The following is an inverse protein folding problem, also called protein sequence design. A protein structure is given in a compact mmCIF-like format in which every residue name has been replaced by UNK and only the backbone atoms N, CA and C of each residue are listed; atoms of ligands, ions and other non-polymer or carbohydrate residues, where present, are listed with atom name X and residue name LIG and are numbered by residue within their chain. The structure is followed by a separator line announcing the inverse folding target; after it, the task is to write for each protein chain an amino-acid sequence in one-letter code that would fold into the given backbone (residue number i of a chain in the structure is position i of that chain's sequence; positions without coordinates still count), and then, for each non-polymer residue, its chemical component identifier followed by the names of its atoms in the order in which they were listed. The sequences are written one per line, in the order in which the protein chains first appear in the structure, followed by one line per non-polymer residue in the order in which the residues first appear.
data_IF_757038041283
#
_entry.id   IF_757038041283
#
_cell.length_a   1.000
_cell.length_b   1.000
_cell.length_c   1.000
_cell.angle_alpha   90.00
_cell.angle_beta   90.00
_cell.angle_gamma   90.00
#
_symmetry.space_group_name_H-M   'P 1'
#
loop_
_entity.id
_entity.type
_entity.pdbx_description
1 polymer ?
#
# COMPACT_ATOMS: atom_id res chain seq x y z
N UNK A 1 -27.02 -37.55 -36.47
CA UNK A 1 -27.06 -37.49 -37.70
C UNK A 1 -28.27 -38.02 -38.25
N UNK A 2 -28.43 -39.31 -38.22
CA UNK A 2 -29.89 -39.80 -39.07
C UNK A 2 -30.90 -39.59 -38.53
N UNK A 3 -31.34 -38.69 -37.86
CA UNK A 3 -32.40 -38.19 -37.07
C UNK A 3 -32.04 -36.61 -37.60
N UNK A 4 -31.19 -36.24 -38.14
CA UNK A 4 -31.18 -35.03 -38.31
C UNK A 4 -30.80 -33.99 -39.89
N UNK A 5 -30.89 -35.11 -40.77
CA UNK A 5 -30.96 -35.33 -42.41
C UNK A 5 -31.02 -36.23 -43.15
N UNK A 6 -30.78 -35.95 -44.68
CA UNK A 6 -30.78 -37.01 -46.04
C UNK A 6 -29.36 -37.56 -45.88
N UNK A 7 -29.56 -38.98 -46.18
CA UNK A 7 -28.48 -39.49 -46.36
C UNK A 7 -26.68 -38.99 -46.72
N UNK A 8 -27.49 -38.09 -47.75
CA UNK A 8 -25.84 -37.48 -48.26
C UNK A 8 -25.14 -36.84 -47.87
N UNK A 9 -25.97 -35.90 -46.40
CA UNK A 9 -25.50 -34.85 -45.11
C UNK A 9 -24.65 -35.40 -44.28
N UNK A 10 -25.64 -37.12 -44.40
CA UNK A 10 -24.22 -38.22 -43.27
C UNK A 10 -22.84 -38.37 -44.17
N UNK A 11 -23.23 -39.04 -45.03
CA UNK A 11 -22.49 -39.27 -45.93
C UNK A 11 -20.81 -38.01 -46.46
N UNK A 12 -21.40 -36.50 -46.18
CA UNK A 12 -20.83 -35.47 -46.57
C UNK A 12 -19.95 -35.15 -45.05
N UNK A 13 -20.36 -34.86 -43.74
CA UNK A 13 -20.03 -34.98 -42.84
C UNK A 13 -18.82 -35.84 -42.76
N UNK A 14 -19.37 -37.33 -42.64
CA UNK A 14 -18.09 -37.99 -42.39
C UNK A 14 -17.01 -37.91 -43.72
N UNK A 15 -16.95 -37.81 -44.13
CA UNK A 15 -15.93 -37.28 -45.92
C UNK A 15 -15.62 -36.08 -44.95
N UNK A 16 -16.27 -35.15 -44.19
CA UNK A 16 -15.41 -34.03 -44.02
C UNK A 16 -14.37 -34.85 -42.57
N UNK A 17 -14.89 -34.93 -41.82
CA UNK A 17 -13.94 -35.68 -40.86
C UNK A 17 -12.80 -36.94 -40.82
N UNK A 18 -13.12 -37.12 -42.26
CA UNK A 18 -12.00 -38.34 -42.79
C UNK A 18 -11.27 -37.53 -43.03
N UNK A 19 -11.25 -36.43 -43.80
CA UNK A 19 -10.06 -35.20 -44.34
C UNK A 19 -9.37 -34.32 -43.21
N UNK A 20 -10.36 -34.09 -41.68
CA UNK A 20 -9.94 -33.64 -41.05
C UNK A 20 -9.15 -34.64 -40.05
N UNK A 21 -9.44 -36.15 -40.04
CA UNK A 21 -8.53 -37.04 -39.92
C UNK A 21 -7.24 -37.31 -40.36
N UNK A 22 -6.76 -36.54 -41.15
CA UNK A 22 -5.14 -36.93 -41.22
C UNK A 22 -4.82 -35.68 -41.33
N UNK A 23 -5.11 -35.04 -40.16
CA UNK A 23 -3.98 -34.00 -39.32
C UNK A 23 -4.32 -34.00 -37.92
N UNK A 24 -5.47 -34.47 -37.14
CA UNK A 24 -5.43 -34.80 -36.22
C UNK A 24 -7.05 -35.77 -35.87
N UNK A 25 -6.63 -36.96 -35.13
CA UNK A 25 -8.37 -38.13 -35.21
C UNK A 25 -8.96 -37.66 -34.42
N UNK A 26 -8.00 -36.45 -32.57
CA UNK A 26 -8.88 -36.29 -31.60
C UNK A 26 -9.94 -35.10 -32.39
N UNK A 27 -9.40 -33.83 -33.14
CA UNK A 27 -10.64 -33.18 -33.79
C UNK A 27 -11.33 -33.60 -34.88
N UNK A 28 -10.95 -34.53 -35.41
CA UNK A 28 -12.15 -35.39 -36.52
C UNK A 28 -13.15 -35.73 -35.70
N UNK A 29 -13.22 -36.69 -34.43
CA UNK A 29 -13.96 -37.15 -33.11
C UNK A 29 -15.02 -36.34 -33.27
N UNK A 30 -14.29 -34.50 -32.80
CA UNK A 30 -15.24 -33.53 -31.70
C UNK A 30 -15.64 -33.05 -33.05
N UNK A 31 -15.55 -33.07 -34.38
CA UNK A 31 -16.06 -32.61 -35.39
C UNK A 31 -17.63 -33.52 -35.71
N UNK A 32 -17.32 -34.74 -35.58
CA UNK A 32 -18.41 -35.68 -36.08
C UNK A 32 -19.32 -35.66 -34.56
N UNK A 33 -18.71 -34.62 -33.85
CA UNK A 33 -19.93 -35.37 -32.36
C UNK A 33 -20.57 -33.33 -32.25
N UNK A 34 -19.91 -32.53 -32.29
CA UNK A 34 -20.52 -30.85 -32.44
C UNK A 34 -21.25 -30.39 -33.80
N UNK A 35 -21.14 -31.49 -34.82
CA UNK A 35 -21.84 -31.35 -36.21
C UNK A 35 -23.31 -31.19 -36.33
N UNK A 36 -24.20 -32.25 -35.61
CA UNK A 36 -25.43 -31.61 -35.63
C UNK A 36 -25.69 -30.12 -34.79
N UNK A 37 -25.18 -29.98 -33.99
CA UNK A 37 -25.55 -28.63 -33.41
C UNK A 37 -25.08 -27.37 -34.30
N UNK A 38 -24.08 -27.49 -34.98
CA UNK A 38 -23.59 -27.08 -35.75
C UNK A 38 -24.01 -26.28 -37.21
N UNK A 39 -24.44 -27.52 -37.73
CA UNK A 39 -25.39 -27.47 -38.70
C UNK A 39 -26.59 -26.80 -38.85
N UNK A 40 -27.45 -27.25 -37.63
CA UNK A 40 -28.47 -26.17 -37.71
C UNK A 40 -28.29 -24.52 -37.07
N UNK A 41 -27.11 -24.74 -36.58
CA UNK A 41 -26.81 -22.92 -36.56
C UNK A 41 -26.68 -21.96 -37.82
N UNK A 42 -25.32 -22.85 -38.69
CA UNK A 42 -24.70 -22.22 -39.71
C UNK A 42 -24.86 -22.86 -40.68
N UNK A 43 -25.51 -24.06 -40.94
CA UNK A 43 -25.55 -24.88 -42.08
C UNK A 43 -24.38 -25.81 -42.16
N UNK A 44 -24.76 -27.08 -43.34
CA UNK A 44 -23.31 -27.38 -44.16
C UNK A 44 -21.98 -26.82 -44.34
N UNK A 45 -22.46 -25.90 -45.21
CA UNK A 45 -21.05 -24.76 -45.79
C UNK A 45 -20.86 -23.79 -44.80
N UNK A 46 -21.74 -23.47 -43.51
CA UNK A 46 -20.55 -22.69 -42.34
C UNK A 46 -19.80 -24.12 -41.51
N UNK A 47 -20.51 -25.11 -41.54
CA UNK A 47 -19.38 -26.29 -40.80
C UNK A 47 -18.31 -26.87 -41.55
N UNK A 48 -18.46 -26.73 -43.12
CA UNK A 48 -17.23 -26.91 -43.61
C UNK A 48 -16.33 -25.69 -43.23
N UNK A 49 -16.91 -24.91 -43.37
CA UNK A 49 -16.00 -23.60 -42.90
C UNK A 49 -15.34 -23.28 -41.89
N UNK A 50 -16.24 -23.89 -40.70
CA UNK A 50 -15.21 -24.22 -39.23
C UNK A 50 -14.39 -25.12 -39.59
N UNK A 51 -14.87 -26.29 -40.10
CA UNK A 51 -13.45 -27.46 -40.04
C UNK A 51 -12.44 -27.28 -40.89
N UNK A 52 -12.77 -26.32 -41.42
CA UNK A 52 -11.35 -25.86 -42.58
C UNK A 52 -10.43 -24.88 -41.81
N UNK A 53 -11.20 -23.99 -40.70
CA UNK A 53 -10.26 -22.96 -39.34
C UNK A 53 -9.39 -23.96 -38.45
N UNK A 54 -10.62 -24.66 -37.83
CA UNK A 54 -9.73 -25.68 -37.23
C UNK A 54 -8.64 -26.60 -37.53
N UNK A 55 -8.71 -27.04 -38.90
CA UNK A 55 -8.12 -28.57 -39.85
C UNK A 55 -6.68 -27.28 -39.80
N UNK A 56 -6.83 -25.95 -40.05
CA UNK A 56 -5.63 -24.86 -39.89
C UNK A 56 -4.64 -24.93 -39.03
N UNK A 57 -6.07 -24.81 -37.75
CA UNK A 57 -5.22 -24.44 -36.67
C UNK A 57 -4.60 -26.17 -35.89
N UNK A 58 -5.09 -27.35 -36.36
CA UNK A 58 -4.82 -28.57 -35.80
C UNK A 58 -3.11 -28.74 -36.49
N UNK A 59 -2.40 -28.53 -37.92
CA UNK A 59 -1.08 -28.31 -38.64
C UNK A 59 -0.72 -27.32 -37.53
N UNK A 60 -0.68 -26.53 -36.69
CA UNK A 60 -0.50 -25.71 -35.67
C UNK A 60 -0.22 -26.20 -34.15
N UNK A 61 -1.65 -26.42 -33.58
CA UNK A 61 -1.82 -27.16 -32.49
C UNK A 61 -3.17 -28.07 -32.53
N UNK A 62 -2.67 -29.48 -32.43
CA UNK A 62 -4.12 -29.73 -32.31
C UNK A 62 -4.61 -29.90 -31.47
N UNK A 63 -4.10 -29.64 -29.73
CA UNK A 63 -5.11 -29.26 -28.85
C UNK A 63 -6.31 -28.26 -29.03
N UNK A 64 -5.81 -27.22 -29.27
CA UNK A 64 -5.96 -26.06 -29.43
C UNK A 64 -7.42 -26.17 -30.28
N UNK A 65 -7.06 -26.92 -31.38
CA UNK A 65 -8.04 -27.11 -32.44
C UNK A 65 -9.30 -27.84 -32.33
N UNK A 66 -9.09 -28.90 -31.54
CA UNK A 66 -9.90 -29.62 -30.81
C UNK A 66 -10.71 -29.00 -29.38
N UNK A 67 -10.14 -28.06 -28.92
CA UNK A 67 -11.18 -27.14 -27.91
C UNK A 67 -11.93 -26.70 -28.45
N UNK A 68 -11.07 -25.42 -29.51
CA UNK A 68 -11.96 -24.66 -30.33
C UNK A 68 -13.28 -25.24 -30.80
N UNK A 69 -12.92 -26.16 -31.82
CA UNK A 69 -14.35 -27.11 -32.44
C UNK A 69 -15.37 -27.54 -31.71
N UNK A 70 -14.68 -27.70 -30.16
CA UNK A 70 -16.04 -27.97 -29.28
C UNK A 70 -16.42 -26.88 -28.60
N UNK A 71 -16.29 -26.01 -28.65
CA UNK A 71 -16.71 -24.89 -27.88
C UNK A 71 -17.64 -23.65 -29.49
N UNK A 72 -17.40 -24.37 -30.89
CA UNK A 72 -17.74 -23.62 -31.75
C UNK A 72 -19.32 -23.38 -31.82
N UNK A 73 -19.96 -24.27 -31.40
CA UNK A 73 -21.28 -23.74 -31.42
C UNK A 73 -21.82 -22.74 -30.41
N UNK A 74 -21.27 -22.50 -29.10
CA UNK A 74 -21.50 -20.95 -28.06
C UNK A 74 -21.21 -20.34 -28.36
N UNK A 75 -19.57 -20.24 -29.28
CA UNK A 75 -18.64 -19.17 -29.62
C UNK A 75 -19.70 -18.56 -31.31
N UNK A 76 -19.93 -19.30 -32.09
CA UNK A 76 -20.82 -18.53 -33.42
C UNK A 76 -22.01 -18.26 -32.93
N UNK A 77 -22.35 -18.39 -31.70
CA UNK A 77 -24.23 -17.52 -31.48
C UNK A 77 -23.70 -16.41 -30.84
N UNK A 78 -22.52 -15.95 -30.22
CA UNK A 78 -22.21 -14.69 -29.54
C UNK A 78 -20.90 -13.46 -30.31
N UNK A 79 -20.61 -14.43 -31.44
CA UNK A 79 -19.61 -13.64 -32.50
C UNK A 79 -19.18 -13.88 -33.64
N UNK A 80 -20.23 -14.84 -34.07
CA UNK A 80 -20.30 -15.32 -35.48
C UNK A 80 -19.36 -16.05 -36.03
N UNK A 81 -18.72 -16.27 -37.25
CA UNK A 81 -17.86 -16.81 -37.48
C UNK A 81 -16.66 -15.90 -37.65
N UNK A 82 -16.51 -14.71 -38.09
CA UNK A 82 -15.23 -13.83 -37.91
C UNK A 82 -14.98 -13.88 -36.70
N UNK A 83 -15.74 -13.65 -35.55
CA UNK A 83 -15.07 -13.48 -34.54
C UNK A 83 -14.71 -14.79 -33.66
N UNK A 84 -14.88 -15.84 -34.39
CA UNK A 84 -14.43 -17.66 -34.25
C UNK A 84 -13.28 -17.63 -34.64
N UNK A 85 -13.12 -16.80 -36.20
CA UNK A 85 -11.79 -16.90 -37.05
C UNK A 85 -10.82 -15.91 -35.74
N UNK A 86 -11.23 -14.76 -35.88
CA UNK A 86 -10.31 -13.70 -34.65
C UNK A 86 -9.81 -14.55 -33.33
N UNK A 87 -11.07 -15.45 -32.58
CA UNK A 87 -10.26 -16.07 -31.52
C UNK A 87 -9.77 -17.17 -31.55
N UNK A 88 -9.43 -17.95 -33.11
CA UNK A 88 -8.25 -18.83 -33.16
C UNK A 88 -7.09 -18.26 -33.84
N UNK A 89 -6.93 -17.21 -34.37
CA UNK A 89 -6.23 -16.54 -34.48
C UNK A 89 -5.40 -15.54 -33.52
N UNK A 90 -5.85 -15.35 -32.31
CA UNK A 90 -5.27 -15.19 -30.90
C UNK A 90 -4.75 -16.63 -30.37
N UNK A 91 -5.61 -17.30 -30.31
CA UNK A 91 -4.75 -18.59 -29.81
C UNK A 91 -3.85 -18.64 -30.28
N UNK A 92 -3.49 -19.04 -31.74
CA UNK A 92 -2.21 -19.01 -32.41
C UNK A 92 -1.55 -18.22 -32.10
N UNK A 93 -1.68 -16.78 -31.73
CA UNK A 93 -0.64 -16.14 -31.52
C UNK A 93 -0.35 -15.71 -29.97
N UNK A 94 -0.98 -16.34 -29.24
CA UNK A 94 -0.19 -16.16 -27.63
C UNK A 94 0.09 -17.55 -27.22
N UNK A 95 0.30 -18.18 -27.95
CA UNK A 95 0.71 -19.59 -27.88
C UNK A 95 1.88 -19.82 -27.42
N UNK A 96 1.92 -19.89 -26.22
CA UNK A 96 3.24 -19.65 -25.10
C UNK A 96 3.32 -20.97 -24.47
N UNK A 97 2.09 -21.29 -23.70
CA UNK A 97 1.90 -22.56 -22.50
C UNK A 97 0.41 -22.98 -22.89
N UNK A 98 0.24 -24.10 -23.07
CA UNK A 98 -0.79 -24.62 -23.20
C UNK A 98 -1.93 -24.85 -22.30
N UNK A 99 -1.23 -24.67 -20.83
CA UNK A 99 -2.15 -24.40 -19.95
C UNK A 99 -2.68 -22.95 -19.94
N UNK A 100 -2.43 -21.74 -20.35
CA UNK A 100 -3.22 -20.93 -20.79
C UNK A 100 -3.57 -20.74 -21.37
N UNK A 101 -3.60 -21.27 -22.88
CA UNK A 101 -4.55 -21.42 -23.73
C UNK A 101 -5.90 -22.12 -23.47
N UNK A 102 -5.71 -23.23 -22.77
CA UNK A 102 -6.98 -24.15 -22.34
C UNK A 102 -7.44 -23.02 -21.34
N UNK A 103 -7.29 -22.27 -20.52
CA UNK A 103 -8.20 -21.53 -19.62
C UNK A 103 -8.46 -20.50 -20.75
N UNK A 104 -7.79 -19.90 -21.53
CA UNK A 104 -8.25 -18.74 -22.22
C UNK A 104 -9.62 -19.15 -23.22
N UNK A 105 -9.52 -20.29 -23.96
CA UNK A 105 -10.70 -21.31 -24.26
C UNK A 105 -11.81 -21.56 -23.51
N UNK A 106 -11.63 -21.99 -22.42
CA UNK A 106 -12.92 -22.11 -21.58
C UNK A 106 -13.40 -20.97 -20.97
N UNK A 107 -12.85 -19.71 -20.46
CA UNK A 107 -13.29 -18.72 -19.94
C UNK A 107 -13.79 -17.98 -21.15
N UNK A 108 -13.27 -17.39 -22.45
CA UNK A 108 -13.97 -17.13 -23.67
C UNK A 108 -14.93 -16.81 -23.52
N UNK A 109 -15.66 -17.65 -23.45
CA UNK A 109 -17.42 -17.29 -23.84
C UNK A 109 -18.02 -16.01 -22.76
N UNK A 110 -17.86 -16.44 -21.52
CA UNK A 110 -17.71 -15.31 -20.40
C UNK A 110 -17.06 -14.69 -20.33
N UNK A 111 -16.13 -14.05 -20.88
CA UNK A 111 -15.32 -12.61 -20.85
C UNK A 111 -15.72 -12.21 -21.68
N UNK A 112 -16.65 -12.49 -23.24
CA UNK A 112 -16.89 -11.94 -24.40
C UNK A 112 -18.30 -11.21 -23.73
N UNK A 113 -19.16 -12.01 -22.84
CA UNK A 113 -20.44 -11.58 -22.42
C UNK A 113 -19.84 -10.41 -21.50
N UNK A 114 -18.58 -10.25 -20.75
CA UNK A 114 -18.33 -9.53 -19.70
C UNK A 114 -17.99 -8.21 -20.56
N UNK A 115 -17.10 -8.25 -20.93
CA UNK A 115 -16.08 -7.06 -21.66
C UNK A 115 -15.61 -7.19 -23.57
N UNK A 116 -16.43 -7.96 -24.16
CA UNK A 116 -16.55 -7.73 -25.67
C UNK A 116 -15.35 -8.43 -26.00
N UNK A 117 -15.74 -8.87 -27.47
CA UNK A 117 -14.33 -9.62 -28.12
C UNK A 117 -12.60 -8.68 -28.21
N UNK A 118 -13.11 -7.56 -28.62
CA UNK A 118 -12.08 -6.41 -29.13
C UNK A 118 -11.19 -6.24 -27.48
N UNK A 119 -11.85 -6.22 -26.84
CA UNK A 119 -11.30 -5.97 -24.98
C UNK A 119 -10.77 -7.54 -24.61
N UNK A 120 -11.30 -8.50 -24.91
CA UNK A 120 -10.77 -9.79 -24.49
C UNK A 120 -9.70 -10.01 -25.81
N UNK A 121 -9.36 -9.66 -26.77
CA UNK A 121 -8.24 -9.98 -27.93
C UNK A 121 -7.12 -8.92 -26.99
N UNK A 122 -7.19 -7.61 -26.59
CA UNK A 122 -5.82 -7.36 -26.12
C UNK A 122 -5.65 -7.63 -24.58
N UNK A 123 -6.48 -8.35 -24.01
CA UNK A 123 -6.55 -8.72 -22.57
C UNK A 123 -5.56 -10.21 -22.62
N UNK A 124 -6.04 -10.88 -23.57
CA UNK A 124 -5.61 -11.82 -24.02
C UNK A 124 -3.48 -11.94 -24.34
N UNK A 125 -3.71 -10.93 -25.07
CA UNK A 125 -2.36 -10.65 -25.17
C UNK A 125 -1.92 -10.04 -24.11
N UNK A 126 -2.18 -9.63 -23.00
CA UNK A 126 -1.44 -8.91 -21.55
C UNK A 126 -1.48 -10.81 -21.17
N UNK A 127 -1.72 -11.99 -20.52
CA UNK A 127 -1.99 -12.71 -20.23
C UNK A 127 -1.53 -13.73 -20.99
N UNK A 128 -0.58 -13.46 -22.81
CA UNK A 128 0.23 -14.45 -23.35
C UNK A 128 1.78 -13.63 -22.94
N UNK A 129 2.07 -11.84 -22.50
CA UNK A 129 3.40 -12.38 -22.13
C UNK A 129 3.55 -12.42 -20.58
N UNK A 130 2.50 -12.38 -19.87
CA UNK A 130 2.32 -12.88 -18.73
C UNK A 130 2.58 -14.31 -18.54
N UNK A 131 2.29 -15.67 -19.28
CA UNK A 131 2.37 -17.09 -19.34
C UNK A 131 3.52 -17.11 -19.83
N UNK A 132 4.48 -16.13 -20.29
CA UNK A 132 6.10 -16.90 -20.19
C UNK A 132 6.49 -16.51 -19.34
N UNK A 133 6.37 -16.02 -18.46
CA UNK A 133 7.02 -16.47 -16.98
C UNK A 133 6.19 -17.08 -15.75
N UNK A 134 4.80 -16.67 -15.79
CA UNK A 134 3.74 -17.58 -15.03
C UNK A 134 2.69 -17.78 -15.79
N UNK A 135 2.42 -19.44 -16.00
CA UNK A 135 1.18 -19.28 -16.46
C UNK A 135 -0.09 -19.72 -15.62
N UNK A 136 -0.03 -19.78 -14.20
CA UNK A 136 -0.70 -19.83 -12.67
C UNK A 136 -1.13 -18.53 -13.05
N UNK A 137 -0.41 -17.23 -12.81
CA UNK A 137 -0.77 -15.64 -12.90
C UNK A 137 -1.49 -15.53 -14.12
N UNK A 138 -0.98 -15.77 -15.14
CA UNK A 138 -1.77 -15.44 -16.62
C UNK A 138 -3.39 -15.73 -16.55
N UNK A 139 -3.76 -17.05 -16.16
CA UNK A 139 -4.59 -17.60 -16.05
C UNK A 139 -5.70 -16.75 -15.05
N UNK A 140 -4.85 -16.33 -14.18
CA UNK A 140 -5.64 -15.59 -12.68
C UNK A 140 -6.01 -13.70 -13.29
N UNK A 141 -4.96 -13.23 -13.93
CA UNK A 141 -5.48 -12.25 -14.67
C UNK A 141 -6.41 -12.55 -15.95
N UNK A 142 -6.58 -13.51 -16.43
CA UNK A 142 -7.79 -13.51 -17.48
C UNK A 142 -8.87 -13.66 -16.54
N UNK A 143 -9.13 -14.26 -15.77
CA UNK A 143 -10.46 -14.60 -14.78
C UNK A 143 -10.57 -13.51 -14.13
N UNK A 144 -9.39 -12.33 -13.60
CA UNK A 144 -9.83 -11.20 -12.94
C UNK A 144 -9.93 -10.12 -13.65
N UNK A 145 -9.56 -9.78 -15.10
CA UNK A 145 -9.36 -8.69 -15.87
C UNK A 145 -10.71 -7.62 -16.23
N UNK A 146 -12.22 -8.17 -16.17
CA UNK A 146 -13.40 -7.31 -15.86
C UNK A 146 -13.51 -6.83 -14.98
N UNK A 147 -13.04 -7.56 -13.60
CA UNK A 147 -13.27 -6.53 -12.81
C UNK A 147 -12.24 -5.60 -12.70
N UNK A 148 -11.00 -5.64 -12.64
CA UNK A 148 -10.29 -4.68 -12.45
C UNK A 148 -10.36 -3.87 -13.48
N UNK A 149 -10.21 -4.10 -15.09
CA UNK A 149 -10.79 -2.73 -16.27
C UNK A 149 -12.10 -1.92 -15.88
N UNK A 150 -12.96 -2.74 -15.05
CA UNK A 150 -14.23 -1.97 -14.51
C UNK A 150 -13.62 -0.78 -13.75
N UNK A 151 -12.61 -1.07 -12.60
CA UNK A 151 -12.54 -0.53 -11.51
C UNK A 151 -11.58 0.39 -11.89
N UNK A 152 -10.65 0.07 -12.50
CA UNK A 152 -9.46 1.11 -13.07
C UNK A 152 -8.98 1.46 -14.48
N UNK A 153 -9.45 0.52 -15.67
CA UNK A 153 -9.73 1.26 -16.81
C UNK A 153 -8.43 -0.11 -16.99
N UNK A 154 -8.46 -0.52 -18.68
CA UNK A 154 -7.69 -1.30 -19.32
C UNK A 154 -6.22 -0.69 -19.64
N UNK A 155 -6.46 0.81 -20.01
CA UNK A 155 -4.76 1.28 -19.92
C UNK A 155 -4.26 0.98 -18.18
N UNK A 156 -4.66 1.49 -17.13
CA UNK A 156 -4.16 1.21 -15.76
C UNK A 156 -3.88 -0.41 -16.00
N UNK A 157 -4.45 -1.22 -16.18
CA UNK A 157 -3.45 -2.58 -15.96
C UNK A 157 -2.97 -2.99 -17.45
N UNK A 158 -2.79 -2.13 -18.61
CA UNK A 158 -1.48 -2.90 -19.46
C UNK A 158 -0.53 -2.35 -18.72
N UNK A 159 -0.58 -1.27 -18.09
CA UNK A 159 0.95 -0.60 -16.85
C UNK A 159 1.36 -1.38 -16.35
N UNK A 160 0.96 -1.97 -15.39
CA UNK A 160 0.56 -3.00 -14.24
C UNK A 160 1.45 -4.49 -15.09
N UNK A 161 0.53 -4.70 -15.83
CA UNK A 161 1.55 -6.17 -16.41
C UNK A 161 2.53 -5.31 -16.99
N UNK A 162 3.18 -4.43 -17.91
CA UNK A 162 3.75 -3.74 -18.52
C UNK A 162 5.06 -3.92 -17.71
N UNK A 163 4.88 -2.73 -16.36
CA UNK A 163 5.83 -2.95 -15.25
C UNK A 163 6.33 -4.61 -14.85
N UNK A 164 5.29 -5.68 -14.25
CA UNK A 164 5.61 -6.67 -13.91
C UNK A 164 6.06 -7.46 -14.67
N UNK A 165 6.28 -7.46 -16.42
CA UNK A 165 6.85 -7.80 -17.48
C UNK A 165 8.00 -7.29 -17.80
N UNK A 166 8.57 -6.68 -17.20
CA UNK A 166 9.96 -5.80 -17.20
C UNK A 166 10.73 -6.57 -15.84
N UNK A 167 9.78 -6.80 -14.78
CA UNK A 167 10.67 -7.10 -13.69
C UNK A 167 10.58 -8.80 -13.51
N UNK A 168 10.09 -9.45 -14.08
CA UNK A 168 9.88 -10.93 -14.66
C UNK A 168 11.58 -10.93 -15.27
N UNK A 169 11.52 -10.06 -16.06
CA UNK A 169 13.15 -10.60 -16.70
C UNK A 169 14.53 -10.80 -15.54
N UNK A 170 14.09 -10.27 -14.36
CA UNK A 170 14.75 -10.23 -13.35
C UNK A 170 14.76 -11.09 -12.07
N UNK A 171 12.96 -11.02 -11.64
CA UNK A 171 12.40 -11.73 -11.13
C UNK A 171 11.27 -12.32 -11.15
N UNK A 172 10.98 -13.19 -11.96
CA UNK A 172 9.42 -13.96 -12.14
C UNK A 172 8.55 -14.16 -10.96
N UNK A 173 9.14 -14.15 -9.78
CA UNK A 173 8.57 -14.45 -8.60
C UNK A 173 8.02 -13.67 -7.98
N UNK A 174 8.68 -12.58 -7.92
CA UNK A 174 8.07 -11.12 -7.55
C UNK A 174 6.97 -10.44 -8.43
N UNK A 175 7.78 -10.17 -9.74
CA UNK A 175 6.16 -9.89 -11.25
C UNK A 175 5.07 -11.18 -11.11
N UNK A 176 5.38 -12.15 -10.80
CA UNK A 176 3.79 -13.13 -10.47
C UNK A 176 2.89 -12.50 -9.11
N UNK A 177 3.85 -12.27 -8.32
CA UNK A 177 3.53 -11.93 -6.78
C UNK A 177 2.50 -10.94 -6.93
N UNK A 178 3.50 -9.85 -7.49
CA UNK A 178 2.71 -8.49 -7.25
C UNK A 178 1.51 -8.49 -8.20
N UNK A 179 1.40 -8.85 -9.52
CA UNK A 179 -0.27 -9.32 -10.53
C UNK A 179 -1.40 -9.90 -9.78
N UNK A 180 -0.54 -10.90 -8.77
CA UNK A 180 -1.92 -11.44 -8.06
C UNK A 180 -2.49 -10.97 -6.94
N UNK A 181 -1.81 -9.91 -6.21
CA UNK A 181 -1.69 -8.89 -5.54
C UNK A 181 -2.46 -7.23 -6.13
N UNK A 182 -2.64 -7.42 -7.65
CA UNK A 182 -2.85 -6.27 -8.89
C UNK A 182 -4.65 -5.60 -7.87
N UNK A 183 -5.13 -6.61 -7.48
CA UNK A 183 -6.72 -6.25 -7.19
C UNK A 183 -6.90 -5.83 -5.88
N UNK A 184 -6.06 -5.81 -4.98
CA UNK A 184 -6.00 -5.46 -3.73
C UNK A 184 -5.12 -3.71 -3.71
N UNK A 185 -4.53 -3.28 -5.10
CA UNK A 185 -3.63 -2.28 -4.99
C UNK A 185 -3.56 -1.60 -5.78
N UNK A 186 -4.11 -2.06 -7.25
CA UNK A 186 -3.67 -1.43 -8.54
C UNK A 186 -4.36 0.52 -8.43
N UNK A 187 -5.84 0.50 -7.36
CA UNK A 187 -6.31 1.94 -6.92
C UNK A 187 -6.24 2.21 -5.97
N UNK A 188 -4.76 1.97 -5.00
CA UNK A 188 -4.58 2.39 -4.09
C UNK A 188 -3.49 3.07 -3.62
N UNK A 189 -2.19 2.75 -5.06
CA UNK A 189 -0.84 3.32 -4.64
C UNK A 189 -0.95 3.45 -6.81
N UNK A 190 -0.05 4.90 -6.71
CA UNK A 190 0.51 4.83 -7.83
C UNK A 190 1.50 3.92 -8.37
N UNK A 191 1.44 4.56 -9.92
CA UNK A 191 2.46 3.48 -10.25
C UNK A 191 3.50 3.21 -10.07
N UNK A 192 4.16 4.68 -9.79
CA UNK A 192 5.81 4.80 -9.41
C UNK A 192 5.96 4.09 -7.97
N UNK A 193 4.79 3.91 -6.86
CA UNK A 193 4.74 3.24 -6.00
C UNK A 193 4.80 1.47 -5.84
N UNK A 194 4.38 1.40 -7.09
CA UNK A 194 4.61 -0.13 -7.50
C UNK A 194 5.51 -0.79 -8.33
N UNK A 195 6.74 0.39 -8.79
CA UNK A 195 7.79 0.31 -9.00
C UNK A 195 8.80 0.36 -8.14
N UNK A 196 8.54 0.81 -7.09
CA UNK A 196 9.72 1.10 -5.67
C UNK A 196 8.93 -0.01 -5.06
N UNK A 197 8.08 -0.36 -4.47
CA UNK A 197 7.12 -2.00 -4.60
C UNK A 197 8.09 -3.01 -4.75
N UNK A 198 7.96 -3.17 -5.72
CA UNK A 198 8.87 -4.22 -7.03
C UNK A 198 9.93 -4.41 -6.43
N UNK A 199 10.93 -3.02 -7.17
CA UNK A 199 12.30 -3.22 -6.60
C UNK A 199 13.05 -3.41 -4.96
N UNK A 200 12.29 -2.82 -3.84
CA UNK A 200 12.10 -3.57 -2.63
C UNK A 200 11.91 -5.19 -2.45
N UNK A 201 11.22 -5.63 -3.42
CA UNK A 201 10.77 -6.86 -3.32
C UNK A 201 11.79 -7.87 -3.67
N UNK A 202 12.50 -7.28 -4.79
CA UNK A 202 13.29 -8.36 -6.04
C UNK A 202 14.78 -7.94 -4.91
N UNK A 203 14.99 -7.00 -4.41
CA UNK A 203 16.10 -6.98 -3.54
C UNK A 203 16.21 -7.83 -1.88
N UNK A 204 14.95 -7.90 -1.62
CA UNK A 204 14.83 -8.87 -0.81
C UNK A 204 14.77 -10.55 -0.56
N UNK A 205 14.27 -10.65 -2.00
CA UNK A 205 14.03 -11.88 -2.37
C UNK A 205 15.38 -12.34 -3.12
N UNK A 206 16.36 -11.85 -2.90
CA UNK A 206 18.06 -11.96 -3.99
C UNK A 206 18.32 -12.60 -2.58
N UNK A 207 18.41 -12.28 -1.77
CA UNK A 207 19.01 -13.00 -0.58
C UNK A 207 17.61 -13.94 0.18
N UNK A 208 16.54 -13.75 0.77
CA UNK A 208 15.64 -14.49 1.01
C UNK A 208 14.05 -14.17 0.71
N UNK A 209 13.25 -15.63 0.06
CA UNK A 209 12.33 -15.51 -0.64
C UNK A 209 11.57 -15.70 0.37
N UNK A 210 11.41 -16.20 1.51
CA UNK A 210 10.21 -16.21 2.23
C UNK A 210 10.03 -14.97 2.49
N UNK A 211 10.73 -13.86 3.00
CA UNK A 211 10.33 -12.71 3.64
C UNK A 211 10.18 -11.70 2.37
N UNK A 212 10.60 -12.04 1.17
CA UNK A 212 10.10 -11.03 0.14
C UNK A 212 8.63 -11.73 -0.35
N UNK A 213 7.88 -12.70 -0.31
CA UNK A 213 6.69 -13.45 -0.45
C UNK A 213 5.84 -12.33 1.17
N UNK A 214 6.23 -12.67 1.92
CA UNK A 214 5.79 -12.12 3.32
C UNK A 214 5.20 -10.15 2.92
N UNK A 215 6.27 -10.04 2.96
CA UNK A 215 6.48 -8.38 2.61
C UNK A 215 5.61 -7.76 1.39
N UNK A 216 5.47 -8.99 0.17
CA UNK A 216 3.85 -8.70 -0.50
C UNK A 216 2.65 -8.93 0.07
N UNK A 217 2.56 -10.10 1.27
CA UNK A 217 1.30 -10.28 1.71
C UNK A 217 0.87 -9.44 2.42
N UNK A 218 1.95 -8.96 3.17
CA UNK A 218 1.32 -8.03 4.82
C UNK A 218 1.54 -6.44 3.88
N UNK A 219 1.61 -6.23 2.56
CA UNK A 219 1.43 -5.10 1.78
C UNK A 219 -0.19 -3.92 2.11
N UNK A 220 -0.50 -4.62 1.09
CA UNK A 220 -2.09 -4.30 1.11
C UNK A 220 -2.23 -3.41 2.40
N UNK A 221 -2.50 -3.91 3.66
CA UNK A 221 -2.50 -4.15 5.09
C UNK A 221 -2.08 -3.13 5.08
N UNK A 222 -0.64 -2.45 5.30
CA UNK A 222 0.44 -1.57 5.54
C UNK A 222 -0.24 -0.51 4.62
N UNK A 223 -0.42 -0.93 3.83
CA UNK A 223 -0.74 0.45 2.89
C UNK A 223 -2.09 1.27 3.31
N UNK A 224 -3.30 0.29 3.70
CA UNK A 224 -4.52 0.63 4.20
C UNK A 224 -3.92 1.31 5.42
N UNK A 225 -3.36 1.04 6.53
CA UNK A 225 -2.97 1.85 7.34
C UNK A 225 -2.41 2.94 6.99
N UNK A 226 -1.38 3.10 6.16
CA UNK A 226 -0.72 4.20 6.03
C UNK A 226 -1.66 4.86 5.15
N UNK A 227 -3.19 4.51 4.26
CA UNK A 227 -3.80 5.53 3.95
C UNK A 227 -4.65 6.67 5.05
N UNK A 228 -4.65 6.13 6.32
CA UNK A 228 -5.28 6.84 7.51
C UNK A 228 -4.75 7.67 7.65
N UNK A 229 -3.24 8.13 7.43
CA UNK A 229 -2.20 9.37 7.88
C UNK A 229 -2.26 10.41 6.43
N UNK A 230 -2.83 9.69 5.21
CA UNK A 230 -2.10 10.11 3.69
C UNK A 230 -2.51 10.26 2.38
N UNK A 231 -2.40 10.25 1.51
CA UNK A 231 -3.06 10.03 0.56
C UNK A 231 -1.53 9.29 -0.51
N UNK A 232 -1.98 8.26 -1.47
CA UNK A 232 -0.67 7.61 -2.37
C UNK A 232 0.36 8.45 -2.39
N UNK A 233 0.74 9.83 -2.73
CA UNK A 233 1.74 10.22 -2.28
C UNK A 233 2.74 10.20 -1.06
N UNK A 234 2.00 9.94 -0.09
CA UNK A 234 2.58 9.76 0.92
C UNK A 234 3.18 8.12 1.37
N UNK A 235 2.22 7.01 0.45
CA UNK A 235 2.95 5.77 0.29
C UNK A 235 3.82 5.49 -0.09
N UNK A 236 3.63 6.35 -1.51
CA UNK A 236 5.07 6.45 -2.68
C UNK A 236 5.80 7.17 -2.13
N UNK A 237 6.24 8.01 -1.27
CA UNK A 237 7.42 8.58 -0.30
C UNK A 237 8.05 7.43 0.89
N UNK A 238 7.10 7.00 1.77
CA UNK A 238 7.66 5.77 2.25
C UNK A 238 8.15 4.49 1.48
N UNK A 239 7.44 3.78 0.35
CA UNK A 239 8.01 2.92 -0.35
C UNK A 239 9.37 3.25 -1.24
N UNK A 240 9.49 4.46 -1.34
CA UNK A 240 10.80 5.07 -2.32
C UNK A 240 11.82 5.40 -1.27
N UNK A 241 11.43 5.70 -0.52
CA UNK A 241 12.91 5.59 0.88
C UNK A 241 13.52 4.40 1.42
N UNK A 242 12.14 3.27 1.58
CA UNK A 242 12.55 2.55 1.90
C UNK A 242 13.23 1.52 0.40
N UNK A 243 13.07 1.39 -0.78
CA UNK A 243 13.43 0.96 -1.83
C UNK A 243 14.72 1.67 -1.62
N UNK A 244 15.09 3.06 -2.01
CA UNK A 244 16.42 3.29 -1.67
C UNK A 244 17.53 3.00 -0.11
N UNK A 245 16.83 2.44 0.92
CA UNK A 245 17.62 1.90 1.93
C UNK A 245 17.86 0.92 1.78
N UNK A 246 17.24 -0.20 0.66
CA UNK A 246 17.51 -1.56 0.64
C UNK A 246 18.34 -1.61 -0.73
N UNK A 247 18.37 -0.36 -1.67
CA UNK A 247 19.52 -0.68 -2.79
C UNK A 247 20.91 -0.16 -2.12
N UNK A 248 20.87 0.93 -1.31
CA UNK A 248 22.35 1.67 -0.82
C UNK A 248 22.48 0.76 0.40
N UNK A 249 21.89 0.30 1.15
CA UNK A 249 22.71 -0.12 2.23
C UNK A 249 22.12 -1.89 3.03
N UNK A 250 20.60 -2.09 3.16
CA UNK A 250 20.51 -3.33 3.37
C UNK A 250 19.13 -3.47 3.49
N UNK A 251 18.31 -4.38 2.90
CA UNK A 251 17.24 -4.50 2.71
C UNK A 251 16.08 -4.90 4.57
N UNK A 252 17.15 -5.11 5.19
CA UNK A 252 16.59 -5.61 6.29
C UNK A 252 16.37 -4.05 7.02
N UNK A 253 17.01 -3.20 7.41
CA UNK A 253 16.91 -1.55 8.02
C UNK A 253 16.03 -1.21 6.84
N UNK A 254 15.32 -1.29 5.75
CA UNK A 254 14.20 -0.92 4.80
C UNK A 254 13.18 -1.26 5.54
N UNK A 255 12.89 -3.06 5.47
CA UNK A 255 12.01 -3.45 6.07
C UNK A 255 11.40 -3.66 7.56
N UNK A 256 12.25 -3.53 7.86
CA UNK A 256 12.04 -2.73 9.71
C UNK A 256 11.73 -1.10 9.65
N UNK A 257 12.44 -0.38 8.57
CA UNK A 257 11.78 1.03 8.46
C UNK A 257 10.31 1.46 7.81
N UNK A 258 10.04 0.24 6.96
CA UNK A 258 8.94 0.44 6.78
C UNK A 258 7.70 0.33 7.72
N UNK A 259 7.99 -1.11 8.29
CA UNK A 259 7.55 -1.69 9.50
C UNK A 259 6.93 -0.30 10.35
N UNK A 260 8.41 0.11 10.79
CA UNK A 260 8.12 1.37 11.92
C UNK A 260 7.45 2.72 11.21
N UNK A 261 7.51 2.89 9.98
CA UNK A 261 6.78 3.83 9.49
C UNK A 261 5.34 4.58 9.75
N UNK A 262 4.79 4.09 10.14
CA UNK A 262 3.39 4.61 10.81
C UNK A 262 3.26 4.68 12.40
N UNK A 263 4.08 4.27 12.60
CA UNK A 263 4.29 4.98 13.85
C UNK A 263 4.92 6.66 14.47
N UNK A 264 5.68 6.41 13.20
CA UNK A 264 7.02 7.77 13.78
C UNK A 264 5.73 8.79 12.63
N UNK A 265 5.00 8.51 11.58
CA UNK A 265 3.99 8.99 10.81
C UNK A 265 2.96 9.85 11.92
N UNK A 266 2.45 8.80 12.67
CA UNK A 266 1.74 8.96 14.21
C UNK A 266 1.61 10.02 14.97
N UNK A 267 3.08 9.90 15.35
CA UNK A 267 3.71 10.47 16.44
C UNK A 267 4.00 12.05 15.42
N UNK A 268 4.62 12.00 14.30
CA UNK A 268 4.97 13.55 13.41
C UNK A 268 3.46 14.33 13.36
N UNK A 269 2.49 13.43 13.08
CA UNK A 269 1.04 14.41 12.91
C UNK A 269 0.73 15.13 14.20
N UNK A 270 1.43 14.59 15.20
CA UNK A 270 1.51 16.14 16.68
C UNK A 270 1.77 17.07 16.93
N UNK A 271 2.72 16.81 15.52
CA UNK A 271 3.54 18.36 15.57
C UNK A 271 3.16 19.47 14.09
N UNK A 272 2.19 18.67 13.47
CA UNK A 272 1.49 19.27 11.90
C UNK A 272 1.10 18.12 11.13
N UNK A 273 0.46 18.36 10.11
CA UNK A 273 -0.19 17.77 9.17
C UNK A 273 0.77 16.73 7.81
N UNK A 274 0.05 16.20 7.09
CA UNK A 274 0.40 15.60 6.29
C UNK A 274 1.74 16.20 5.53
N UNK A 275 1.37 17.40 5.24
CA UNK A 275 2.76 18.03 4.71
C UNK A 275 3.55 17.88 5.56
N UNK A 276 3.59 17.99 6.69
CA UNK A 276 4.90 17.85 7.48
C UNK A 276 5.42 16.45 7.22
N UNK A 277 4.77 15.48 7.17
CA UNK A 277 5.13 13.83 7.08
C UNK A 277 5.77 14.01 5.80
N UNK A 278 5.36 14.65 4.38
CA UNK A 278 5.86 14.91 2.99
C UNK A 278 6.97 15.12 3.30
N UNK A 279 7.78 15.93 4.13
CA UNK A 279 8.51 17.23 3.78
C UNK A 279 9.47 16.26 4.63
N UNK A 280 9.26 15.79 6.14
CA UNK A 280 10.35 14.69 6.57
C UNK A 280 10.78 13.65 5.90
N UNK A 281 9.99 12.88 4.92
CA UNK A 281 10.24 11.83 4.21
C UNK A 281 11.15 12.16 3.10
N UNK A 282 10.58 13.70 2.77
CA UNK A 282 11.49 13.82 1.24
C UNK A 282 12.99 14.41 1.91
N UNK A 283 12.92 14.98 2.95
CA UNK A 283 14.15 15.54 3.59
C UNK A 283 15.18 14.23 3.85
N UNK A 284 14.65 13.15 4.22
CA UNK A 284 15.42 11.90 4.55
C UNK A 284 15.84 11.36 3.43
N UNK A 285 14.91 11.54 1.98
CA UNK A 285 15.37 10.77 0.81
C UNK A 285 16.50 11.88 0.28
N UNK A 286 16.48 13.12 0.20
CA UNK A 286 17.77 14.23 0.03
C UNK A 286 19.20 13.71 0.72
N UNK A 287 19.32 13.45 2.19
CA UNK A 287 19.79 12.78 3.05
C UNK A 287 20.72 11.66 2.69
N UNK A 288 19.47 10.49 2.31
CA UNK A 288 19.82 9.27 2.09
C UNK A 288 20.97 9.29 0.50
N UNK A 289 20.82 10.04 -0.55
CA UNK A 289 21.42 10.06 -1.59
C UNK A 289 23.54 10.75 -0.81
N UNK A 290 23.43 10.81 0.24
CA UNK A 290 24.88 11.24 0.93
C UNK A 290 25.06 9.91 1.56
N UNK A 291 24.19 9.74 2.60
CA UNK A 291 24.67 8.38 3.38
C UNK A 291 23.15 7.88 4.07
N UNK A 292 22.86 6.87 3.72
CA UNK A 292 21.03 6.03 3.97
C UNK A 292 21.21 5.96 5.42
N UNK A 293 22.64 5.36 5.57
CA UNK A 293 22.58 5.39 7.60
C UNK A 293 22.08 6.28 8.23
N UNK A 294 22.45 7.65 8.06
CA UNK A 294 22.12 9.14 8.60
C UNK A 294 20.43 9.17 8.49
N UNK A 295 20.31 9.28 7.06
CA UNK A 295 18.78 9.12 6.43
C UNK A 295 17.96 8.62 7.31
N UNK A 296 18.47 7.03 7.98
CA UNK A 296 17.41 6.41 8.98
C UNK A 296 17.54 6.65 9.99
N UNK A 297 18.39 7.13 10.11
CA UNK A 297 18.66 7.52 11.56
C UNK A 297 17.98 8.85 11.96
N UNK A 298 17.98 9.82 11.11
CA UNK A 298 17.10 11.13 11.28
C UNK A 298 15.23 11.13 11.01
N UNK A 299 15.07 9.66 10.50
CA UNK A 299 13.80 9.80 10.44
C UNK A 299 13.00 9.28 11.34
N UNK A 300 14.25 8.60 12.53
CA UNK A 300 13.80 7.67 13.72
C UNK A 300 13.91 8.90 14.86
N UNK A 301 14.68 9.78 14.59
CA UNK A 301 14.67 10.94 15.73
C UNK A 301 13.95 12.38 15.13
N UNK A 302 13.11 12.19 14.03
CA UNK A 302 12.50 13.14 13.34
C UNK A 302 11.36 13.91 14.33
N UNK A 303 10.74 12.97 14.84
CA UNK A 303 9.41 13.33 15.90
C UNK A 303 9.94 14.69 16.79
N UNK A 304 11.26 13.94 17.97
CA UNK A 304 11.84 14.03 19.16
C UNK A 304 12.35 15.50 18.25
N UNK A 305 13.23 15.53 17.44
CA UNK A 305 13.72 16.86 17.16
C UNK A 305 12.53 17.98 16.69
N UNK A 306 11.62 17.39 16.08
CA UNK A 306 10.68 18.53 15.86
C UNK A 306 10.01 19.08 16.58
N UNK A 307 9.55 18.26 17.86
CA UNK A 307 9.40 18.47 19.47
C UNK A 307 10.21 19.29 19.87
N UNK A 308 11.73 19.23 19.94
CA UNK A 308 12.61 20.55 20.25
C UNK A 308 12.60 21.39 19.67
N UNK A 309 12.88 21.41 18.48
CA UNK A 309 13.42 22.22 17.61
C UNK A 309 12.41 22.82 16.39
N UNK A 310 11.53 22.38 16.11
CA UNK A 310 10.53 21.88 14.97
C UNK A 310 11.33 21.74 14.17
N UNK A 311 10.53 21.68 12.69
CA UNK A 311 10.92 21.43 11.42
C UNK A 311 11.92 21.80 11.12
N UNK A 312 12.17 23.37 11.07
CA UNK A 312 13.49 24.54 10.80
C UNK A 312 14.88 23.42 11.61
N UNK A 313 14.58 23.64 12.95
CA UNK A 313 15.49 22.55 13.52
C UNK A 313 16.13 21.31 13.03
N UNK A 314 15.17 19.95 12.59
CA UNK A 314 15.63 19.28 11.55
C UNK A 314 16.24 19.54 10.51
N UNK A 315 15.63 20.05 9.65
CA UNK A 315 16.33 20.89 8.46
C UNK A 315 18.21 21.02 8.58
N UNK A 316 18.36 22.28 9.98
CA UNK A 316 19.34 22.32 10.63
C UNK A 316 20.15 21.44 10.82
N UNK A 317 19.72 20.04 11.14
CA UNK A 317 20.25 18.77 11.70
C UNK A 317 20.23 17.93 10.54
N UNK A 318 19.83 17.69 9.68
CA UNK A 318 19.97 17.04 8.55
C UNK A 318 20.74 17.34 7.42
N UNK A 319 20.99 19.21 7.23
CA UNK A 319 22.28 19.77 6.79
C UNK A 319 23.65 19.53 7.44
N UNK A 320 23.63 19.74 8.64
CA UNK A 320 24.93 19.36 9.42
C UNK A 320 25.52 18.11 9.15
N UNK A 321 24.42 16.84 9.04
CA UNK A 321 25.01 15.90 9.35
C UNK A 321 25.15 15.23 8.07
N UNK A 322 24.44 15.94 6.90
CA UNK A 322 25.03 15.41 5.36
C UNK A 322 26.08 16.06 5.07
N UNK A 323 26.82 16.81 5.99
CA UNK A 323 28.05 17.75 5.86
C UNK A 323 29.11 16.97 6.35
N UNK A 324 28.91 16.28 7.70
CA UNK A 324 29.46 15.27 8.24
C UNK A 324 29.60 14.52 7.31
N UNK A 325 28.76 13.53 7.05
CA UNK A 325 28.48 12.24 6.20
C UNK A 325 29.65 12.46 4.70
N UNK A 326 29.39 13.24 4.21
CA UNK A 326 30.51 13.93 3.01
C UNK A 326 32.04 14.28 3.40
N UNK A 327 32.09 15.12 4.68
CA UNK A 327 33.35 14.97 4.77
C UNK A 327 34.35 14.33 5.83
N UNK A 328 33.67 13.55 6.71
CA UNK A 328 34.13 12.79 7.77
C UNK A 328 33.83 11.32 7.55
N UNK A 329 32.48 10.95 7.84
CA UNK A 329 32.61 9.25 7.84
C UNK A 329 30.92 8.94 8.19
N UNK A 330 30.34 8.09 7.81
CA UNK A 330 28.55 7.86 7.99
C UNK A 330 28.05 7.54 9.68
N UNK A 331 29.15 6.65 10.02
CA UNK A 331 28.49 6.48 11.59
C UNK A 331 29.00 8.05 12.05
N UNK A 332 29.90 8.44 12.30
CA UNK A 332 29.86 9.66 12.61
C UNK A 332 28.49 10.82 12.86
N UNK A 333 28.12 10.82 10.96
CA UNK A 333 26.96 11.89 11.10
C UNK A 333 25.56 10.76 11.27
N UNK A 334 25.46 9.41 11.69
CA UNK A 334 24.05 9.11 12.11
C UNK A 334 24.56 9.15 13.49
N UNK A 335 25.98 9.32 15.05
CA UNK A 335 25.73 9.68 15.25
C UNK A 335 25.74 10.99 16.08
N UNK A 336 25.95 11.50 14.93
CA UNK A 336 25.34 13.21 15.38
C UNK A 336 23.82 13.29 15.29
N UNK A 337 23.36 12.55 14.44
CA UNK A 337 21.77 12.64 14.27
C UNK A 337 21.33 11.92 15.58
N UNK A 338 21.62 10.65 16.54
CA UNK A 338 21.28 10.04 17.57
C UNK A 338 21.59 10.89 18.98
N UNK A 339 22.00 12.46 18.53
CA UNK A 339 22.78 13.50 19.52
C UNK A 339 23.83 12.48 20.65
N UNK A 340 24.53 11.72 20.34
CA UNK A 340 25.45 10.81 20.83
C UNK A 340 27.06 11.66 20.93
N UNK A 341 26.97 12.76 20.18
CA UNK A 341 28.35 13.51 19.65
C UNK A 341 28.39 14.56 20.65
N UNK A 342 29.33 14.88 21.17
CA UNK A 342 29.25 16.38 22.06
C UNK A 342 29.40 17.47 20.79
N UNK A 343 29.78 17.13 19.49
CA UNK A 343 29.72 18.23 18.56
C UNK A 343 28.21 18.60 18.33
N UNK A 344 27.12 17.32 18.92
CA UNK A 344 25.63 17.76 18.90
C UNK A 344 25.22 18.34 20.08
N UNK A 345 25.30 18.41 21.12
CA UNK A 345 25.14 19.43 22.59
C UNK A 345 25.22 20.64 21.98
N UNK A 346 26.44 21.33 21.98
CA UNK A 346 26.68 22.77 21.75
C UNK A 346 25.66 23.34 20.46
N UNK A 347 25.84 22.06 19.06
CA UNK A 347 24.95 22.83 17.97
C UNK A 347 23.48 23.03 18.33
N UNK A 348 23.04 21.91 18.91
CA UNK A 348 21.50 21.61 19.23
C UNK A 348 21.21 22.90 20.22
N UNK A 349 21.95 23.44 21.08
CA UNK A 349 22.07 24.51 21.86
C UNK A 349 21.68 25.57 21.04
N UNK A 350 22.11 26.20 19.90
CA UNK A 350 22.19 26.83 19.33
C UNK A 350 21.10 26.99 18.30
N UNK A 351 20.54 26.00 18.03
CA UNK A 351 19.28 26.07 17.13
C UNK A 351 17.94 25.90 17.71
N UNK A 352 17.64 25.53 18.83
CA UNK A 352 17.02 25.11 19.88
C UNK A 352 16.03 26.83 20.19
N UNK A 353 15.23 26.95 19.89
CA UNK A 353 14.84 28.38 19.72
C UNK A 353 13.52 27.85 21.84
N UNK A 354 13.28 29.10 22.17
CA UNK A 354 12.37 29.47 23.47
C UNK A 354 13.39 28.96 24.36
N UNK A 355 12.98 29.07 25.78
CA UNK A 355 13.47 28.99 26.87
C UNK A 355 13.11 27.82 27.94
N UNK A 356 14.27 26.91 28.19
CA UNK A 356 14.37 25.66 29.12
C UNK A 356 13.61 26.02 30.44
N UNK A 357 12.25 25.22 31.10
CA UNK A 357 12.45 24.85 32.38
C UNK A 357 13.80 25.03 33.21
N UNK A 358 14.58 23.63 32.79
CA UNK A 358 15.78 23.43 33.68
C UNK A 358 16.39 24.97 33.92
N UNK A 359 16.29 26.14 32.69
CA UNK A 359 16.90 27.44 33.13
C UNK A 359 16.51 27.84 34.03
N UNK A 360 15.44 27.91 34.33
CA UNK A 360 14.16 28.50 35.00
C UNK A 360 13.91 27.72 36.22
N UNK A 361 13.88 26.49 36.29
CA UNK A 361 13.30 25.97 37.34
C UNK A 361 13.77 26.50 38.84
N UNK A 362 15.05 26.47 39.12
CA UNK A 362 15.52 27.28 40.27
C UNK A 362 15.07 28.65 40.96
N UNK A 363 14.77 30.01 39.54
CA UNK A 363 14.18 30.55 40.37
C UNK A 363 12.52 30.47 40.39
N UNK A 364 11.88 29.45 39.79
CA UNK A 364 10.80 28.92 39.85
C UNK A 364 10.21 28.73 40.94
N UNK A 365 11.36 27.71 41.46
CA UNK A 365 11.20 27.20 42.58
C UNK A 365 11.27 28.30 43.57
N UNK A 366 12.03 29.41 43.81
CA UNK A 366 12.45 30.37 45.05
C UNK A 366 11.23 31.28 44.58
N UNK A 367 10.44 31.39 43.49
CA UNK A 367 9.12 32.27 43.43
C UNK A 367 7.63 31.28 43.82
N UNK A 368 7.68 29.97 43.93
CA UNK A 368 6.18 29.21 44.48
C UNK A 368 6.55 29.13 45.39
N UNK A 369 7.89 28.88 46.34
CA UNK A 369 8.17 28.81 47.39
C UNK A 369 7.74 30.43 48.52
N UNK A 370 7.78 31.89 48.03
CA UNK A 370 7.67 33.14 47.94
C UNK A 370 6.13 33.06 48.41
N UNK A 371 5.35 32.41 47.48
CA UNK A 371 4.18 32.12 47.28
C UNK A 371 3.17 31.22 48.15
N UNK A 372 3.52 29.76 48.64
CA UNK A 372 2.85 28.98 49.31
C UNK A 372 3.47 29.33 50.60
N UNK A 373 4.99 29.62 50.89
CA UNK A 373 5.20 29.34 52.06
C UNK A 373 6.13 28.42 52.33
N UNK A 374 5.84 26.86 51.22
CA UNK A 374 6.45 25.46 51.27
C UNK A 374 7.38 25.33 50.28
N UNK A 375 8.25 24.63 50.47
CA UNK A 375 8.59 23.93 49.03
C UNK A 375 7.87 22.58 48.35
N UNK A 376 7.50 23.31 47.05
CA UNK A 376 6.69 22.25 46.23
C UNK A 376 8.26 21.71 45.09
N UNK A 377 7.74 20.94 44.85
CA UNK A 377 8.48 19.96 43.50
C UNK A 377 7.73 20.70 42.19
N UNK A 378 8.68 21.02 41.26
CA UNK A 378 8.35 21.09 39.63
C UNK A 378 9.08 20.22 38.95
N UNK A 379 8.12 19.28 38.13
CA UNK A 379 8.28 18.37 37.54
C UNK A 379 7.80 18.51 35.64
N UNK A 380 9.01 17.94 34.80
CA UNK A 380 8.86 18.46 33.53
C UNK A 380 8.01 17.35 33.30
N UNK A 381 6.13 17.96 32.18
CA UNK A 381 5.76 17.27 31.84
C UNK A 381 5.42 17.74 29.87
N UNK A 382 4.66 16.63 29.58
CA UNK A 382 4.18 17.23 27.89
C UNK A 382 3.17 18.08 28.17
N UNK A 383 2.94 19.12 27.40
CA UNK A 383 1.26 19.65 27.37
C UNK A 383 1.10 20.73 28.34
N UNK A 384 0.22 21.17 28.95
CA UNK A 384 -0.56 22.02 29.55
C UNK A 384 0.23 22.19 30.93
N UNK A 385 0.27 23.11 31.33
CA UNK A 385 0.20 23.12 32.99
C UNK A 385 -0.28 22.48 34.45
N UNK A 386 -0.41 21.64 34.74
CA UNK A 386 -1.51 21.23 35.69
C UNK A 386 -0.36 20.86 36.67
N UNK A 387 -1.33 20.90 37.63
CA UNK A 387 -0.83 19.71 39.38
C UNK A 387 -1.98 18.41 39.78
N UNK A 388 -1.26 17.61 40.35
CA UNK A 388 -1.56 16.61 41.25
C UNK A 388 -2.47 16.64 42.67
N UNK A 389 -2.05 18.08 43.36
CA UNK A 389 -1.78 18.75 44.65
C UNK A 389 -0.33 18.67 45.33
N UNK A 390 0.27 18.13 44.94
CA UNK A 390 1.57 18.00 45.36
C UNK A 390 2.95 18.37 44.68
N UNK A 391 2.52 18.06 43.67
CA UNK A 391 3.80 18.87 42.53
C UNK A 391 3.13 19.92 41.46
N UNK A 392 3.99 20.84 40.50
CA UNK A 392 3.36 21.13 39.69
C UNK A 392 4.07 20.72 38.18
N UNK A 393 3.09 20.35 37.46
CA UNK A 393 3.91 19.89 36.15
C UNK A 393 3.90 20.76 35.08
N UNK A 394 5.03 21.42 34.46
CA UNK A 394 5.07 21.81 33.38
C UNK A 394 5.89 21.81 32.09
N UNK A 395 5.35 22.33 31.03
CA UNK A 395 6.08 22.20 29.86
C UNK A 395 7.63 22.48 29.99
N UNK A 396 8.35 21.62 29.05
CA UNK A 396 9.92 21.26 29.06
C UNK A 396 10.84 22.75 28.68
N UNK A 397 9.83 23.38 27.66
CA UNK A 397 10.02 24.37 26.91
C UNK A 397 9.22 24.78 26.67
N UNK A 398 9.26 26.44 26.21
CA UNK A 398 8.58 27.04 26.37
C UNK A 398 8.75 28.00 24.77
N UNK A 399 8.15 28.44 24.18
CA UNK A 399 8.47 29.23 22.80
C UNK A 399 7.29 30.24 22.01
N UNK A 400 6.17 30.35 22.84
CA UNK A 400 5.15 31.14 22.48
C UNK A 400 5.67 32.87 22.12
N UNK A 401 6.93 32.81 22.38
CA UNK A 401 7.41 34.45 22.33
C UNK A 401 8.48 34.14 21.73
N UNK A 402 9.57 35.31 20.78
CA UNK A 402 10.84 35.33 20.41
C UNK A 402 11.37 35.54 21.51
N UNK A 403 10.99 36.66 22.35
CA UNK A 403 11.78 37.30 23.69
C UNK A 403 11.85 36.37 24.75
N UNK A 404 13.00 35.94 24.87
CA UNK A 404 12.81 34.76 26.29
C UNK A 404 12.40 34.97 27.60
N UNK A 405 12.35 36.40 27.94
CA UNK A 405 11.95 37.46 28.85
C UNK A 405 10.11 37.00 29.15
N UNK A 406 10.00 37.23 27.76
CA UNK A 406 8.22 36.81 27.78
C UNK A 406 8.19 35.19 27.92
N UNK A 407 8.96 34.61 27.46
CA UNK A 407 8.51 33.07 28.03
C UNK A 407 8.89 33.01 29.40
N UNK A 408 9.62 33.39 30.10
CA UNK A 408 9.83 32.98 31.26
C UNK A 408 8.70 33.92 32.32
N UNK A 409 8.27 34.61 31.66
CA UNK A 409 6.75 35.80 31.72
C UNK A 409 5.90 34.72 31.97
N UNK A 410 5.96 33.89 31.08
CA UNK A 410 4.60 32.87 30.41
C UNK A 410 4.53 31.51 31.58
N UNK A 411 6.07 31.26 31.42
CA UNK A 411 6.11 30.08 32.90
C UNK A 411 5.74 30.69 34.61
N UNK A 412 6.10 31.86 34.80
CA UNK A 412 5.35 32.42 36.05
C UNK A 412 3.68 32.66 35.95
N UNK A 413 3.06 33.07 35.22
CA UNK A 413 2.02 32.70 34.67
C UNK A 413 1.10 31.48 34.89
N UNK A 414 2.24 30.28 34.19
CA UNK A 414 1.54 29.08 34.75
C UNK A 414 1.83 28.05 36.11
N UNK A 415 3.04 28.82 36.56
CA UNK A 415 2.99 28.22 38.12
C UNK A 415 2.02 28.93 38.81
N UNK A 416 1.98 30.54 39.09
CA UNK A 416 1.04 30.68 39.72
C UNK A 416 -0.15 30.58 39.49
N UNK A 417 -0.56 30.28 38.18
CA UNK A 417 -2.32 29.19 38.14
C UNK A 417 -2.50 28.39 38.75
N UNK A 418 -1.15 26.75 38.77
CA UNK A 418 -1.04 26.14 39.59
C UNK A 418 -1.18 26.12 41.15
N UNK A 419 -0.36 27.03 41.54
CA UNK A 419 -0.11 27.34 42.72
C UNK A 419 -1.04 27.85 43.28
N UNK A 420 -2.04 28.49 42.79
CA UNK A 420 -3.16 28.96 43.10
C UNK A 420 -4.49 27.99 43.34
N UNK A 421 -4.02 27.13 42.52
CA UNK A 421 -5.21 25.84 42.83
C UNK A 421 -4.94 25.25 44.22
N UNK A 422 -3.61 25.08 44.32
CA UNK A 422 -2.81 24.21 45.69
C UNK A 422 -3.49 25.58 46.92
N UNK A 423 -3.56 26.87 46.96
CA UNK A 423 -3.25 27.78 47.91
C UNK A 423 -4.97 27.97 48.07
N UNK A 424 -5.91 28.21 47.12
CA UNK A 424 -7.24 28.16 47.02
C UNK A 424 -7.85 26.86 47.63
N UNK A 425 -7.32 25.91 47.90
CA UNK A 425 -7.88 24.35 47.72
C UNK A 425 -8.70 24.04 46.69
N UNK A 426 -8.33 23.95 45.66
CA UNK A 426 -9.48 23.45 44.49
C UNK A 426 -9.07 22.12 44.58
N UNK A 427 -8.12 21.36 45.47
CA UNK A 427 -8.02 19.96 45.67
C UNK A 427 -8.82 19.69 47.04
N UNK A 428 -9.25 20.91 48.02
CA UNK A 428 -9.20 20.27 49.51
C UNK A 428 -10.86 19.53 49.16
N UNK A 429 -10.95 18.43 49.10
CA UNK A 429 -12.10 17.45 49.46
C UNK A 429 -12.37 17.15 50.96
N UNK A 430 -13.48 18.23 51.39
CA UNK A 430 -13.78 17.94 52.77
C UNK A 430 -15.03 16.79 52.51
N UNK A 431 -14.23 16.14 53.09
CA UNK A 431 -15.80 14.54 53.67
C UNK A 431 -16.51 14.98 53.45
N UNK A 432 -16.90 15.65 54.67
CA UNK A 432 -18.02 16.08 55.24
C UNK A 432 -19.10 16.97 54.48
N UNK A 433 -18.86 17.71 53.42
CA UNK A 433 -19.74 18.08 52.05
C UNK A 433 -20.29 17.09 51.04
N UNK A 434 -19.22 15.98 51.59
CA UNK A 434 -19.76 14.79 50.39
C UNK A 434 -21.32 14.36 50.97
N UNK A 435 -21.78 14.13 52.36
CA UNK A 435 -22.98 14.43 52.55
C UNK A 435 -23.74 14.66 51.95
N UNK A 436 -23.95 15.99 51.68
CA UNK A 436 -24.67 17.42 51.31
C UNK A 436 -24.98 17.66 49.70
N UNK A 437 -23.41 16.96 49.15
CA UNK A 437 -23.46 16.73 47.77
C UNK A 437 -24.36 15.64 47.18
N UNK A 438 -24.20 14.39 47.93
CA UNK A 438 -25.02 13.13 47.74
C UNK A 438 -26.81 13.41 48.08
N UNK A 439 -26.87 14.25 48.80
CA UNK A 439 -28.42 15.13 49.46
C UNK A 439 -29.02 15.74 48.55
N UNK A 440 -27.78 16.62 47.67
CA UNK A 440 -28.36 17.41 46.61
C UNK A 440 -28.61 16.64 45.21
N UNK A 441 -28.15 15.73 45.02
CA UNK A 441 -28.42 14.51 44.12
C UNK A 441 -29.02 13.42 43.85
N UNK A 442 -29.25 13.43 45.42
CA UNK A 442 -30.84 12.56 45.46
C UNK A 442 -31.79 12.97 45.40
N UNK A 443 -31.56 14.32 46.24
CA UNK A 443 -33.17 15.30 45.74
C UNK A 443 -33.60 15.58 44.61
N UNK A 444 -32.03 15.60 43.56
CA UNK A 444 -32.15 16.37 42.28
C UNK A 444 -32.84 15.21 40.91
N UNK A 445 -32.71 13.77 41.67
CA UNK A 445 -32.43 12.59 40.98
C UNK A 445 -33.70 11.61 41.36
N UNK A 446 -33.89 11.72 42.84
CA UNK A 446 -35.28 10.99 43.31
C UNK A 446 -36.75 11.64 42.59
N UNK A 447 -36.81 12.51 42.44
CA UNK A 447 -37.95 13.29 41.75
C UNK A 447 -37.93 12.86 40.22
N UNK A 448 -36.88 12.55 39.79
CA UNK A 448 -36.95 11.42 38.25
C UNK A 448 -37.31 10.33 38.03
N UNK A 449 -37.25 9.97 39.38
CA UNK A 449 -37.80 7.96 39.30
C UNK A 449 -39.25 8.16 39.79
N UNK A 450 -39.81 9.28 40.77
CA UNK A 450 -40.95 9.12 41.26
C UNK A 450 -41.95 9.44 40.18
N UNK A 451 -41.72 10.31 39.20
CA UNK A 451 -42.53 10.90 37.87
C UNK A 451 -42.53 9.59 37.43
N UNK A 452 -41.61 8.56 37.50
CA UNK A 452 -41.73 7.49 36.06
C UNK A 452 -43.04 6.41 36.76
N UNK A 453 -43.04 6.19 37.97
CA UNK A 453 -43.99 5.25 39.01
C UNK A 453 -45.00 5.81 38.64
N UNK A 454 -45.70 6.61 38.40
CA UNK A 454 -47.19 7.51 38.65
C UNK A 454 -47.62 7.84 37.09
#
# INVERSE_FOLDING_TARGET
MLRYGDKDLVMNVYGLSSQVSKYNEGTAVRLLAVSPELIDRVGYEGLEKIAGLCSQVAKEDSFVATRLLGLSPELIDRVGYEGLEKIARLCSQVATERRFIAALLEMTPGLIDKMGLDVLEKVAVLGGQVAGYSSRTAVRLLGQSPELIDRVGYEALEQVVKLCSQIAQEDSFVAARLLEMSPALIDRVSYDCLGKMAELCCLVNSDDSFIAARLLDESPELIARLHQYGDTELVTNVYGLCSQVARDYNWRTAVRLLGMSPDIIERLLRYGDKELVLNVYGLCSQVARYSVRTAVSLLEQSPDLIGMAGYDGLEKVAYKASEIARVKDEEKAASFVRGESSEYADFFEAITEGLELKRVRPVLLHYLNALLGYRIEIVEAPGAATTDGERIFLPGRIKEFEEEDRNFILYKVMVTHEEAHLEYGSFDFELMRVQDVVSRIEGKYEHVQRAAES
#
